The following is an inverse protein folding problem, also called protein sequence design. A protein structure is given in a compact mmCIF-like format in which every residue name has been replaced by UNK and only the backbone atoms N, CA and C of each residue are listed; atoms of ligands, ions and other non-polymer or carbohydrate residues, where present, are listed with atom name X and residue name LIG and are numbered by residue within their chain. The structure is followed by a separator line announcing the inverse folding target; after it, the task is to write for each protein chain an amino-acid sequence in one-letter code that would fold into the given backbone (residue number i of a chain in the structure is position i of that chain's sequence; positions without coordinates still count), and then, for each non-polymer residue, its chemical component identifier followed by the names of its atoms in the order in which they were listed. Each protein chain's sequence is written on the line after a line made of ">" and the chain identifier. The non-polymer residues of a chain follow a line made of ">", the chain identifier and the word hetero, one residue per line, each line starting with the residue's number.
data_IF_689018202540
#
_entry.id   IF_689018202540
#
_cell.length_a   1.000
_cell.length_b   1.000
_cell.length_c   1.000
_cell.angle_alpha   90.00
_cell.angle_beta   90.00
_cell.angle_gamma   90.00
#
_symmetry.space_group_name_H-M   'P 1'
#
loop_
_entity.id
_entity.type
_entity.pdbx_description
1 polymer ?
#
# COMPACT_ATOMS: atom_id res chain seq x y z
N UNK A 1 -1.40 -12.45 -22.64
CA UNK A 1 -1.91 -13.14 -21.50
C UNK A 1 -1.99 -12.34 -20.56
N UNK A 2 -2.96 -11.39 -19.77
CA UNK A 2 -3.00 -10.56 -18.86
C UNK A 2 -2.69 -11.80 -17.54
N UNK A 3 -1.56 -11.43 -16.42
CA UNK A 3 -2.17 -12.30 -15.32
C UNK A 3 -2.67 -11.11 -14.21
N UNK A 4 -3.53 -11.49 -13.19
CA UNK A 4 -4.03 -10.84 -12.21
C UNK A 4 -3.86 -11.47 -11.25
N UNK A 5 -2.57 -10.90 -9.39
CA UNK A 5 -2.43 -11.58 -9.00
C UNK A 5 -3.49 -10.68 -7.46
N UNK A 6 -4.34 -11.43 -7.08
CA UNK A 6 -5.55 -11.03 -6.06
C UNK A 6 -5.37 -11.38 -4.50
N UNK A 7 -5.57 -10.78 -3.97
CA UNK A 7 -5.61 -10.53 -2.33
C UNK A 7 -7.12 -10.68 -1.79
N UNK A 8 -6.48 -11.94 -0.64
CA UNK A 8 -8.47 -11.95 0.34
C UNK A 8 -7.95 -10.78 1.40
N UNK A 9 -8.74 -9.43 0.93
CA UNK A 9 -8.96 -8.50 1.74
C UNK A 9 -9.58 -8.59 2.69
N UNK A 10 -10.62 -9.96 3.30
CA UNK A 10 -11.32 -10.29 4.27
C UNK A 10 -10.45 -11.06 5.75
N UNK A 11 -9.25 -10.86 5.14
CA UNK A 11 -8.36 -11.46 6.13
C UNK A 11 -6.64 -10.13 6.48
N UNK A 12 -6.44 -10.47 7.64
CA UNK A 12 -5.08 -9.51 7.14
C UNK A 12 -3.84 -10.37 6.78
N UNK A 13 -2.70 -9.75 6.26
CA UNK A 13 -1.73 -10.29 5.71
C UNK A 13 -0.96 -11.47 7.15
N UNK A 14 -0.93 -10.64 8.37
CA UNK A 14 0.05 -11.11 9.28
C UNK A 14 -0.97 -12.28 9.71
N UNK A 15 -1.99 -12.23 9.54
CA UNK A 15 -3.25 -13.04 9.91
C UNK A 15 -2.74 -14.47 9.17
N UNK A 16 -1.98 -14.50 7.91
CA UNK A 16 -1.41 -15.38 6.46
C UNK A 16 -2.90 -15.66 5.60
N UNK A 17 -2.78 -13.99 5.23
CA UNK A 17 -3.84 -14.10 4.15
C UNK A 17 -2.35 -14.28 2.57
N UNK A 18 -3.50 -15.22 1.94
CA UNK A 18 -2.11 -15.83 0.62
C UNK A 18 -2.09 -14.06 0.16
N UNK A 19 -0.67 -14.59 -0.92
CA UNK A 19 -0.19 -13.63 -2.08
C UNK A 19 0.49 -12.29 -1.82
N UNK A 20 1.16 -12.34 -0.22
CA UNK A 20 1.65 -11.32 0.22
C UNK A 20 2.91 -11.75 1.12
N UNK A 21 3.70 -10.32 1.53
CA UNK A 21 4.91 -10.94 2.42
C UNK A 21 5.00 -9.05 2.76
N UNK A 22 5.14 -9.31 4.38
CA UNK A 22 5.89 -8.13 4.95
C UNK A 22 7.18 -7.65 5.34
N UNK A 23 8.35 -8.90 4.83
CA UNK A 23 9.44 -9.16 5.03
C UNK A 23 10.05 -9.32 3.75
N UNK A 24 11.36 -8.89 3.37
CA UNK A 24 12.34 -9.22 2.50
C UNK A 24 13.35 -10.65 3.12
N UNK A 25 12.80 -11.67 2.20
CA UNK A 25 13.36 -13.09 2.73
C UNK A 25 14.07 -14.09 1.29
N UNK A 26 15.01 -14.12 1.21
CA UNK A 26 15.43 -14.77 -0.90
C UNK A 26 14.31 -16.36 -0.54
N UNK A 27 14.59 -16.81 0.77
CA UNK A 27 13.20 -18.37 0.33
C UNK A 27 11.73 -17.61 0.47
N UNK A 28 11.45 -16.73 0.24
CA UNK A 28 10.19 -16.54 0.22
C UNK A 28 9.18 -16.80 -1.13
N UNK A 29 8.60 -17.98 -1.14
CA UNK A 29 8.16 -18.46 -2.62
C UNK A 29 7.06 -17.14 -3.62
N UNK A 30 7.90 -17.44 -4.62
CA UNK A 30 6.84 -16.42 -5.72
C UNK A 30 5.05 -17.11 -5.99
N UNK A 31 4.59 -16.49 -6.02
CA UNK A 31 2.74 -16.36 -5.72
C UNK A 31 2.12 -16.44 -7.01
N UNK A 32 3.31 -16.39 -8.24
CA UNK A 32 3.39 -16.09 -9.37
C UNK A 32 4.06 -16.53 -10.78
N UNK A 33 4.37 -16.62 -11.60
CA UNK A 33 5.76 -16.95 -12.60
C UNK A 33 4.81 -16.13 -13.74
N UNK A 34 6.28 -15.56 -14.35
CA UNK A 34 5.53 -15.06 -16.03
C UNK A 34 6.57 -15.02 -16.66
N UNK A 35 6.20 -14.95 -18.23
CA UNK A 35 7.51 -14.68 -19.22
C UNK A 35 7.84 -13.32 -19.60
N UNK A 36 8.91 -12.90 -19.69
CA UNK A 36 9.19 -11.73 -20.01
C UNK A 36 8.26 -11.09 -21.15
N UNK A 37 7.94 -9.90 -21.05
CA UNK A 37 6.93 -8.84 -21.51
C UNK A 37 5.53 -9.07 -21.26
N UNK A 38 5.24 -10.11 -20.01
CA UNK A 38 3.91 -10.09 -19.54
C UNK A 38 3.40 -8.86 -18.91
N UNK A 39 2.15 -8.40 -18.93
CA UNK A 39 1.33 -7.53 -18.57
C UNK A 39 0.79 -8.05 -17.13
N UNK A 40 1.08 -7.56 -15.58
CA UNK A 40 0.47 -8.20 -14.71
C UNK A 40 -0.28 -7.50 -14.00
N UNK A 41 -1.55 -7.11 -13.62
CA UNK A 41 -2.16 -6.52 -12.39
C UNK A 41 -1.97 -7.27 -11.15
N UNK A 42 -1.60 -6.08 -10.07
CA UNK A 42 -1.46 -6.78 -8.89
C UNK A 42 -2.51 -6.35 -7.55
N UNK A 43 -3.48 -6.50 -7.24
CA UNK A 43 -3.66 -6.27 -5.91
C UNK A 43 -3.57 -5.68 -4.82
N UNK A 44 -3.80 -4.78 -4.09
CA UNK A 44 -2.48 -3.98 -3.22
C UNK A 44 -3.31 -3.90 -1.97
N UNK A 45 -2.64 -3.67 -0.57
CA UNK A 45 -3.51 -3.16 0.42
C UNK A 45 -3.02 -2.12 0.95
N UNK A 46 -3.56 -0.98 1.65
CA UNK A 46 -2.97 -0.15 2.25
C UNK A 46 -1.38 -0.72 3.20
N UNK A 47 -0.41 0.79 3.13
CA UNK A 47 0.39 0.34 3.99
C UNK A 47 0.04 -0.11 5.46
N UNK A 48 -0.86 -0.04 5.66
CA UNK A 48 -1.22 -0.76 7.22
C UNK A 48 -2.26 -1.89 7.20
N UNK A 49 -2.60 -2.49 6.46
CA UNK A 49 -3.51 -3.53 5.71
C UNK A 49 -4.95 -3.22 6.48
N UNK A 50 -5.41 -2.36 5.87
CA UNK A 50 -6.77 -2.06 6.54
C UNK A 50 -7.27 -2.00 8.24
N UNK A 51 -5.84 -1.71 8.86
CA UNK A 51 -6.51 -1.28 10.37
C UNK A 51 -6.88 0.06 10.44
N UNK A 52 -7.04 1.11 9.47
CA UNK A 52 -6.89 2.69 9.48
C UNK A 52 -8.29 2.23 8.66
N UNK A 53 -9.84 3.02 8.69
CA UNK A 53 -10.75 3.12 8.52
C UNK A 53 -11.46 4.53 8.31
N UNK A 54 -12.25 4.59 7.02
CA UNK A 54 -12.78 5.71 6.82
C UNK A 54 -14.19 6.37 8.91
N UNK A 55 -14.28 5.05 9.85
CA UNK A 55 -14.34 5.35 11.19
C UNK A 55 -13.33 5.93 12.41
N UNK A 56 -12.46 5.65 11.69
CA UNK A 56 -10.80 5.41 12.93
C UNK A 56 -11.04 7.13 13.12
N UNK A 57 -10.52 6.97 14.46
CA UNK A 57 -10.37 8.20 14.93
C UNK A 57 -8.64 8.71 14.89
N UNK A 58 -8.70 9.98 14.98
CA UNK A 58 -6.87 10.68 15.63
C UNK A 58 -6.02 9.49 17.00
N UNK A 59 -7.11 9.26 17.35
CA UNK A 59 -6.45 8.10 18.99
C UNK A 59 -6.86 6.61 18.11
N UNK A 60 -6.50 6.56 17.33
CA UNK A 60 -6.45 4.87 16.66
C UNK A 60 -5.28 4.92 16.05
N UNK A 61 -4.60 6.17 15.37
CA UNK A 61 -3.57 5.92 14.98
C UNK A 61 -2.53 5.51 16.27
N UNK A 62 -2.60 5.25 17.13
CA UNK A 62 -1.27 5.31 17.98
C UNK A 62 -2.00 3.95 18.97
N UNK A 63 -3.10 2.95 18.65
CA UNK A 63 -3.36 1.79 18.52
C UNK A 63 -2.76 0.90 17.52
N UNK A 64 -2.73 1.88 16.30
CA UNK A 64 -2.65 0.71 14.90
C UNK A 64 -1.35 0.04 15.11
N UNK A 65 -1.20 -1.62 14.53
CA UNK A 65 -0.24 -2.35 14.66
C UNK A 65 0.92 -1.74 14.08
N UNK A 66 2.05 -2.25 13.94
CA UNK A 66 3.28 -1.60 13.77
C UNK A 66 3.64 -2.49 12.56
N UNK A 67 2.67 -3.50 11.85
CA UNK A 67 2.96 -4.45 11.33
C UNK A 67 2.82 -4.48 9.42
N UNK A 68 3.60 -3.00 9.49
CA UNK A 68 4.26 -2.42 8.24
C UNK A 68 4.98 -2.91 7.12
N UNK A 69 5.22 -3.13 6.19
CA UNK A 69 4.21 -2.85 4.66
C UNK A 69 3.68 -4.08 4.27
N UNK A 70 2.42 -4.51 4.01
CA UNK A 70 2.27 -5.31 3.09
C UNK A 70 2.42 -5.51 1.60
N UNK A 71 3.46 -6.34 1.58
CA UNK A 71 3.51 -6.59 -0.11
C UNK A 71 2.76 -7.42 -0.55
N UNK A 72 2.25 -6.80 -2.42
CA UNK A 72 1.24 -8.80 -2.72
C UNK A 72 2.85 -9.00 -4.04
N UNK A 73 3.17 -10.21 -3.73
CA UNK A 73 4.02 -11.04 -4.30
C UNK A 73 4.54 -11.80 -3.49
N UNK A 74 5.63 -12.27 -4.00
CA UNK A 74 6.90 -12.21 -4.99
C UNK A 74 6.45 -12.54 -6.25
N UNK A 75 6.73 -11.91 -7.33
CA UNK A 75 6.31 -12.25 -8.94
C UNK A 75 7.86 -12.92 -9.59
N UNK A 76 7.83 -14.19 -10.04
CA UNK A 76 8.56 -14.92 -10.52
C UNK A 76 8.56 -14.14 -12.09
N UNK A 77 10.41 -14.38 -12.56
CA UNK A 77 10.30 -13.54 -13.98
C UNK A 77 11.11 -14.89 -14.28
N UNK A 78 10.36 -15.94 -15.41
CA UNK A 78 10.47 -17.04 -15.97
C UNK A 78 12.14 -16.39 -16.94
N UNK A 79 12.82 -16.87 -16.27
CA UNK A 79 14.99 -16.80 -17.32
C UNK A 79 15.73 -15.22 -16.40
N UNK A 80 15.13 -15.12 -15.11
CA UNK A 80 15.95 -13.54 -14.81
C UNK A 80 16.92 -14.31 -13.66
N UNK A 81 18.15 -13.93 -13.84
CA UNK A 81 19.18 -14.63 -13.21
C UNK A 81 19.77 -12.96 -12.39
N UNK A 82 20.65 -13.56 -11.54
CA UNK A 82 21.41 -12.59 -11.08
C UNK A 82 22.77 -11.71 -11.34
N UNK A 83 22.10 -10.46 -11.89
CA UNK A 83 23.15 -9.39 -12.57
C UNK A 83 22.14 -8.96 -13.50
N UNK A 84 21.07 -9.67 -13.76
CA UNK A 84 20.34 -9.21 -14.86
C UNK A 84 19.34 -7.57 -14.35
N UNK A 85 18.70 -6.66 -14.96
CA UNK A 85 18.05 -5.35 -15.17
C UNK A 85 16.61 -6.27 -15.40
N UNK A 86 15.32 -5.87 -14.29
CA UNK A 86 14.51 -5.86 -14.11
C UNK A 86 13.75 -4.68 -14.96
N UNK A 87 13.55 -4.98 -16.49
CA UNK A 87 12.55 -3.48 -16.82
C UNK A 87 11.03 -3.65 -16.61
N UNK A 88 10.31 -2.75 -15.93
CA UNK A 88 9.30 -2.74 -15.58
C UNK A 88 8.36 -1.32 -15.70
N UNK A 89 7.25 -1.57 -16.79
CA UNK A 89 6.52 -0.24 -17.28
C UNK A 89 5.42 -0.38 -16.51
N UNK A 90 5.20 0.54 -15.81
CA UNK A 90 4.22 1.44 -15.04
C UNK A 90 2.86 1.61 -15.98
N UNK A 91 2.29 0.40 -16.49
CA UNK A 91 0.95 0.88 -18.10
C UNK A 91 -0.22 1.76 -16.71
N UNK A 92 -0.70 2.07 -15.38
CA UNK A 92 -1.68 2.38 -14.77
C UNK A 92 -1.91 2.17 -13.29
N UNK A 93 -2.90 2.64 -12.52
CA UNK A 93 -3.35 2.59 -10.89
C UNK A 93 -4.50 2.58 -11.22
N UNK A 94 -5.22 1.67 -10.08
CA UNK A 94 -6.58 2.15 -9.86
C UNK A 94 -6.52 2.03 -8.50
N UNK A 95 -7.00 2.98 -7.94
CA UNK A 95 -7.29 3.36 -6.57
C UNK A 95 -8.31 3.14 -5.80
N UNK A 96 -8.36 2.78 -4.52
CA UNK A 96 -9.90 2.41 -4.06
C UNK A 96 -10.45 4.37 -3.20
N UNK A 97 -11.12 4.31 -2.75
CA UNK A 97 -11.75 5.71 -2.97
C UNK A 97 -11.72 6.73 -1.89
N UNK A 98 -11.10 5.53 -0.56
CA UNK A 98 -10.27 5.77 0.79
C UNK A 98 -8.43 5.92 1.04
N UNK A 99 -8.33 7.05 1.56
CA UNK A 99 -6.72 7.38 1.76
C UNK A 99 -6.94 7.39 3.47
N UNK A 100 -5.45 7.48 3.84
CA UNK A 100 -5.28 8.14 5.31
C UNK A 100 -3.89 8.84 5.08
N UNK A 101 -3.65 9.58 6.07
CA UNK A 101 -2.40 10.82 6.11
C UNK A 101 -2.27 10.43 7.65
N UNK A 102 -1.57 9.91 8.28
CA UNK A 102 -0.79 9.98 9.90
C UNK A 102 0.41 10.96 10.20
N UNK A 103 0.31 11.43 11.34
CA UNK A 103 1.09 11.82 12.25
C UNK A 103 0.98 11.22 13.48
N UNK A 104 2.25 10.73 14.06
CA UNK A 104 2.64 9.87 15.34
C UNK A 104 2.99 11.18 15.73
N UNK A 105 2.87 11.28 17.31
CA UNK A 105 3.80 11.99 18.23
C UNK A 105 5.59 11.55 18.32
N UNK A 106 6.39 12.33 18.09
CA UNK A 106 7.72 12.12 18.13
C UNK A 106 8.17 11.26 16.79
N UNK A 107 7.53 10.92 15.96
CA UNK A 107 8.03 10.60 14.40
C UNK A 107 7.85 11.02 13.18
N UNK A 108 9.14 10.97 11.80
CA UNK A 108 8.76 11.59 10.91
C UNK A 108 9.88 12.85 11.42
N UNK A 109 10.02 13.69 10.07
CA UNK A 109 10.54 14.82 10.04
C UNK A 109 10.58 16.31 11.11
N UNK A 110 9.27 15.94 11.76
CA UNK A 110 8.58 16.99 12.72
C UNK A 110 8.65 16.38 13.85
N UNK A 111 8.58 15.90 14.03
CA UNK A 111 7.70 14.68 15.20
C UNK A 111 8.30 15.45 16.68
N UNK A 112 9.04 16.70 16.85
CA UNK A 112 9.55 17.73 17.93
C UNK A 112 8.40 18.45 17.84
N UNK A 113 7.63 18.39 17.08
CA UNK A 113 6.80 19.80 17.02
C UNK A 113 5.60 19.35 17.14
N UNK A 114 4.99 17.82 17.15
CA UNK A 114 3.74 17.69 17.22
C UNK A 114 4.01 16.45 17.95
N UNK A 115 2.81 17.11 19.15
CA UNK A 115 2.62 16.16 20.51
C UNK A 115 1.18 15.72 21.01
N UNK A 116 0.48 15.72 19.29
CA UNK A 116 -0.58 14.81 19.57
C UNK A 116 -0.76 14.30 17.89
N UNK A 117 -1.14 13.05 17.95
CA UNK A 117 -1.80 12.27 16.61
C UNK A 117 -2.85 13.04 16.36
N UNK A 118 -2.48 12.98 14.54
CA UNK A 118 -3.44 13.93 14.05
C UNK A 118 -3.72 12.63 12.50
N UNK A 119 -4.92 12.50 12.02
CA UNK A 119 -5.54 11.50 11.37
C UNK A 119 -6.15 12.72 10.11
N UNK A 120 -5.69 12.48 9.04
CA UNK A 120 -6.39 13.25 7.95
C UNK A 120 -7.20 11.68 7.08
N UNK A 121 -8.57 11.83 7.19
CA UNK A 121 -8.99 10.69 6.32
C UNK A 121 -9.64 11.27 4.58
N UNK A 122 -9.23 10.50 3.77
CA UNK A 122 -9.23 10.99 2.51
C UNK A 122 -10.28 10.38 1.99
N UNK A 123 -11.31 11.00 1.21
CA UNK A 123 -12.15 10.59 -0.05
C UNK A 123 -11.16 10.99 -1.55
N UNK A 124 -11.35 9.94 -1.88
CA UNK A 124 -10.69 10.01 -3.43
C UNK A 124 -11.57 9.70 -4.11
N UNK A 125 -11.56 10.50 -5.40
CA UNK A 125 -11.84 10.44 -7.01
C UNK A 125 -10.66 10.37 -7.80
N UNK A 126 -10.98 10.10 -8.66
CA UNK A 126 -10.20 10.16 -9.95
C UNK A 126 -9.38 11.41 -10.48
N UNK A 127 -9.75 12.45 -9.73
CA UNK A 127 -8.77 13.69 -10.04
C UNK A 127 -8.07 14.41 -8.48
N UNK A 128 -8.62 13.84 -7.61
CA UNK A 128 -8.17 14.46 -6.41
C UNK A 128 -8.70 13.98 -5.00
N UNK A 129 -8.26 14.12 -3.80
CA UNK A 129 -8.31 13.70 -2.27
C UNK A 129 -8.81 14.87 -1.47
N UNK A 130 -9.85 14.54 -0.94
CA UNK A 130 -9.99 15.40 0.38
C UNK A 130 -10.40 15.29 1.26
N UNK A 131 -10.56 15.68 2.59
CA UNK A 131 -10.63 15.91 3.88
C UNK A 131 -11.36 16.37 4.40
N UNK A 132 -12.17 16.29 6.18
CA UNK A 132 -12.76 17.27 6.37
C UNK A 132 -11.90 18.11 7.72
N UNK A 133 -11.19 16.86 7.49
CA UNK A 133 -9.65 17.16 8.41
C UNK A 133 -8.92 18.58 7.75
N UNK A 134 -9.12 18.80 6.69
CA UNK A 134 -8.25 20.02 5.63
C UNK A 134 -9.03 20.34 4.92
N UNK A 135 -10.03 21.41 5.83
CA UNK A 135 -11.26 22.09 5.07
C UNK A 135 -10.75 23.31 3.58
N UNK A 136 -11.54 22.96 2.89
CA UNK A 136 -11.00 24.17 1.64
C UNK A 136 -10.02 24.09 0.45
N UNK A 137 -9.53 22.34 0.81
CA UNK A 137 -8.47 22.00 0.65
C UNK A 137 -9.01 20.78 -0.64
N UNK A 138 -8.31 20.52 -2.01
CA UNK A 138 -8.37 19.41 -2.75
C UNK A 138 -7.05 19.12 -3.35
N UNK A 139 -6.75 18.37 -3.40
CA UNK A 139 -5.01 17.57 -3.61
C UNK A 139 -5.02 16.60 -4.83
N UNK A 140 -4.70 17.44 -5.86
CA UNK A 140 -4.85 16.53 -7.12
C UNK A 140 -4.10 15.14 -6.99
N UNK A 141 -4.71 14.19 -7.92
CA UNK A 141 -4.33 12.87 -8.09
C UNK A 141 -2.69 13.20 -8.50
N UNK A 142 -1.83 12.01 -8.23
CA UNK A 142 -0.49 11.70 -7.99
C UNK A 142 -0.31 10.56 -7.78
N UNK A 143 -1.05 9.90 -8.26
CA UNK A 143 -0.59 7.86 -7.61
C UNK A 143 0.24 7.57 -8.59
N UNK A 144 1.44 6.54 -7.20
CA UNK A 144 2.72 5.84 -7.18
C UNK A 144 2.40 4.89 -6.16
N UNK A 145 3.54 3.66 -6.26
CA UNK A 145 3.82 3.14 -5.62
C UNK A 145 5.02 3.55 -5.01
N UNK A 146 4.64 3.58 -3.68
CA UNK A 146 5.68 4.37 -2.69
C UNK A 146 6.77 3.42 -1.87
#
# INVERSE_FOLDING_TARGET
>A
MSTRIEIDRSRPLHRGAPCGHNRWHPDIPAVATVDPGAEVTFELRDARDGTLTRESTHTDLLSSDTLAHPLTGPLEVRGAEPGDVLVIDVLGYETDDFGWTGIWPGSGWLGDLFDRPFLARWELDAEHARSAEVPGVAVPAGVFAG
#
